data_IF_935084182443
#
_entry.id   IF_935084182443
#
_cell.length_a   1.000
_cell.length_b   1.000
_cell.length_c   1.000
_cell.angle_alpha   90.00
_cell.angle_beta   90.00
_cell.angle_gamma   90.00
#
_symmetry.space_group_name_H-M   'P 1'
#
loop_
_entity.id
_entity.type
_entity.pdbx_description
1 polymer ?
#
# COMPACT_ATOMS: atom_id res chain seq x y z
N UNK A 1 -24.53 4.25 2.08
CA UNK A 1 -23.25 3.78 2.06
C UNK A 1 -22.08 4.13 2.43
N UNK A 2 -21.37 4.49 3.62
CA UNK A 2 -20.78 5.59 3.77
C UNK A 2 -19.07 5.02 3.16
N UNK A 3 -18.50 5.05 2.36
CA UNK A 3 -17.37 4.99 2.06
C UNK A 3 -15.91 5.97 2.44
N UNK A 4 -15.01 4.97 2.85
CA UNK A 4 -13.25 6.22 3.18
C UNK A 4 -12.36 5.73 2.57
N UNK A 5 -11.50 6.64 2.89
CA UNK A 5 -10.56 6.58 2.05
C UNK A 5 -9.34 6.47 3.35
N UNK A 6 -8.44 5.35 3.41
CA UNK A 6 -7.21 5.36 4.62
C UNK A 6 -5.64 5.56 3.69
N UNK A 7 -5.58 6.82 3.90
CA UNK A 7 -4.03 7.21 3.32
C UNK A 7 -2.93 6.89 4.39
N UNK A 8 -1.85 5.77 3.87
CA UNK A 8 -0.70 5.71 4.94
C UNK A 8 0.21 6.12 4.13
N UNK A 9 1.54 6.64 5.04
CA UNK A 9 2.67 7.21 4.69
C UNK A 9 3.64 7.27 5.79
N UNK A 10 4.38 6.95 5.70
CA UNK A 10 5.52 7.38 6.67
C UNK A 10 6.23 8.52 7.52
N UNK A 11 5.11 9.55 6.95
CA UNK A 11 5.37 10.87 8.07
C UNK A 11 3.90 11.92 7.20
N UNK A 12 3.50 11.90 6.26
CA UNK A 12 3.02 12.89 5.78
C UNK A 12 1.19 12.57 5.53
N UNK A 13 0.66 11.67 5.89
CA UNK A 13 -0.54 10.81 5.46
C UNK A 13 -1.36 11.48 6.51
N UNK A 14 -1.46 12.51 7.93
CA UNK A 14 -2.32 12.95 8.57
C UNK A 14 -2.50 14.21 7.53
N UNK A 15 -1.55 15.29 7.25
CA UNK A 15 -1.52 16.34 6.69
C UNK A 15 -2.39 15.84 5.58
N UNK A 16 -1.90 15.11 4.70
CA UNK A 16 -2.58 15.09 3.08
C UNK A 16 -3.76 14.51 3.69
N UNK A 17 -4.62 13.87 4.34
CA UNK A 17 -6.10 13.56 4.53
C UNK A 17 -6.51 14.68 5.56
N UNK A 18 -5.87 15.68 5.89
CA UNK A 18 -6.79 16.88 6.35
C UNK A 18 -7.41 17.11 5.15
N UNK A 19 -6.00 18.14 4.49
CA UNK A 19 -6.26 18.89 3.25
C UNK A 19 -7.19 17.97 1.84
N UNK A 20 -7.41 16.55 1.98
CA UNK A 20 -8.06 15.78 0.92
C UNK A 20 -9.75 15.88 1.51
N UNK A 21 -9.86 15.83 3.29
CA UNK A 21 -10.86 15.92 3.82
C UNK A 21 -11.85 17.16 3.57
N UNK A 22 -11.21 18.20 2.87
CA UNK A 22 -11.86 19.35 2.13
C UNK A 22 -12.68 19.60 1.17
N UNK A 23 -12.33 18.63 0.74
CA UNK A 23 -13.22 18.05 -0.51
C UNK A 23 -14.88 17.99 -0.43
N UNK A 24 -15.72 18.02 -1.04
CA UNK A 24 -17.09 18.10 -0.42
C UNK A 24 -17.69 17.09 -0.98
N UNK A 25 -17.22 15.52 -1.03
CA UNK A 25 -17.68 14.42 -0.71
C UNK A 25 -18.24 14.05 0.46
N UNK A 26 -18.93 12.68 0.22
CA UNK A 26 -19.64 11.86 1.41
C UNK A 26 -18.95 10.83 1.76
N UNK A 27 -17.22 11.12 1.61
CA UNK A 27 -16.61 10.12 2.25
C UNK A 27 -15.88 10.56 3.12
N UNK A 28 -15.54 9.51 4.04
CA UNK A 28 -14.52 10.03 5.39
C UNK A 28 -13.14 9.72 4.85
N UNK A 29 -11.88 10.75 5.33
CA UNK A 29 -10.57 10.25 4.72
C UNK A 29 -9.92 10.68 5.95
N UNK A 30 -8.95 9.70 6.44
CA UNK A 30 -8.11 9.32 7.24
C UNK A 30 -6.67 9.04 6.70
N UNK A 31 -5.80 9.85 7.53
CA UNK A 31 -4.14 9.85 7.71
C UNK A 31 -3.84 9.34 8.63
N UNK A 32 -2.71 8.35 8.69
CA UNK A 32 -1.98 7.42 8.86
C UNK A 32 -0.66 7.53 8.90
N UNK A 33 0.11 7.23 9.78
CA UNK A 33 1.61 7.00 9.90
C UNK A 33 2.45 5.88 10.30
N UNK A 34 3.73 5.56 10.12
CA UNK A 34 4.11 4.12 10.18
C UNK A 34 3.86 3.42 11.55
N UNK A 35 3.65 3.51 12.41
CA UNK A 35 2.89 2.81 13.36
C UNK A 35 1.60 2.25 13.64
N UNK A 36 0.53 3.31 13.00
CA UNK A 36 -0.51 2.72 12.55
C UNK A 36 -1.23 2.11 11.19
N UNK A 37 0.03 1.52 10.38
CA UNK A 37 -0.10 0.43 9.33
C UNK A 37 -1.79 -0.10 9.76
N UNK A 38 -2.04 -0.94 10.61
CA UNK A 38 -2.71 -2.21 10.97
C UNK A 38 -4.71 -1.27 11.18
N UNK A 39 -4.39 0.08 11.49
CA UNK A 39 -5.36 0.72 11.88
C UNK A 39 -6.18 1.21 9.88
N UNK A 40 -4.96 1.31 9.21
CA UNK A 40 -5.16 1.62 7.92
C UNK A 40 -5.99 0.77 6.83
N UNK A 41 -5.72 -0.51 7.49
CA UNK A 41 -5.58 -1.94 6.60
C UNK A 41 -7.08 -2.41 7.47
N UNK A 42 -7.66 -2.09 8.39
CA UNK A 42 -8.96 -2.40 9.13
C UNK A 42 -9.93 -2.23 8.14
N UNK A 43 -10.59 -3.32 7.92
CA UNK A 43 -11.55 -3.45 7.21
C UNK A 43 -11.82 -2.96 5.46
N UNK A 44 -10.38 -2.73 5.13
CA UNK A 44 -10.57 -2.18 3.87
C UNK A 44 -10.42 -2.79 2.43
N UNK A 45 -10.96 -2.83 1.78
CA UNK A 45 -11.66 -3.75 0.53
C UNK A 45 -10.94 -3.63 -1.03
N UNK A 46 -9.91 -2.55 -0.85
CA UNK A 46 -9.09 -2.31 -1.98
C UNK A 46 -7.80 -1.67 -1.30
N UNK A 47 -6.71 -2.07 -1.98
CA UNK A 47 -5.93 -1.81 -1.42
C UNK A 47 -4.87 -1.24 -2.50
N UNK A 48 -4.14 -0.03 -2.18
CA UNK A 48 -3.54 1.05 -3.83
C UNK A 48 -1.79 0.91 -3.25
N UNK A 49 -1.07 0.52 -3.24
CA UNK A 49 0.30 0.21 -3.33
C UNK A 49 1.34 0.90 -4.31
N UNK A 50 1.06 2.64 -4.00
CA UNK A 50 1.94 3.62 -4.71
C UNK A 50 3.13 3.63 -4.11
N UNK A 51 3.28 2.75 -3.08
CA UNK A 51 4.62 3.51 -1.86
C UNK A 51 5.93 2.95 -2.56
N UNK A 52 7.09 3.95 -2.70
CA UNK A 52 8.15 3.90 -3.34
C UNK A 52 9.15 4.96 -3.62
N UNK A 53 10.47 4.38 -4.11
CA UNK A 53 11.26 5.38 -4.63
C UNK A 53 10.52 5.63 -6.31
N UNK A 54 10.54 6.60 -6.60
CA UNK A 54 10.59 7.19 -8.25
C UNK A 54 11.56 6.61 -8.83
N UNK A 55 11.03 6.10 -10.22
CA UNK A 55 12.45 5.78 -11.38
C UNK A 55 13.27 7.45 -11.50
N UNK A 56 14.24 7.67 -11.64
CA UNK A 56 14.91 8.82 -11.93
C UNK A 56 15.91 8.42 -12.80
N UNK A 57 16.53 9.27 -13.98
CA UNK A 57 17.36 9.03 -15.06
C UNK A 57 18.62 8.57 -14.71
N UNK A 58 19.31 8.78 -13.07
CA UNK A 58 20.45 8.65 -12.79
C UNK A 58 20.46 7.29 -12.09
N UNK A 59 18.95 6.74 -11.54
CA UNK A 59 19.54 5.62 -10.87
C UNK A 59 19.16 4.10 -11.28
N UNK A 60 20.00 3.29 -10.98
CA UNK A 60 19.86 1.62 -12.04
C UNK A 60 18.76 1.30 -11.41
N UNK A 61 18.26 0.77 -12.42
CA UNK A 61 17.13 -0.32 -11.79
C UNK A 61 17.28 -1.46 -10.84
N UNK A 62 18.60 -1.67 -11.12
CA UNK A 62 18.74 -2.95 -9.53
C UNK A 62 18.54 -2.29 -8.36
N UNK A 63 19.27 -0.66 -8.26
CA UNK A 63 19.35 0.37 -7.30
C UNK A 63 17.44 0.30 -6.36
N UNK A 64 16.98 0.51 -7.61
CA UNK A 64 15.56 0.61 -7.71
C UNK A 64 15.04 -0.08 -7.21
N UNK A 65 14.96 -1.83 -7.49
CA UNK A 65 14.65 -2.97 -6.74
C UNK A 65 15.17 -2.66 -5.65
N UNK A 66 16.24 -2.68 -5.37
CA UNK A 66 16.81 -3.05 -4.01
C UNK A 66 16.31 -1.87 -2.83
N UNK A 67 16.33 -0.71 -2.96
CA UNK A 67 15.34 0.66 -2.65
C UNK A 67 13.69 0.03 -1.97
N UNK A 68 12.80 -0.41 -3.35
CA UNK A 68 11.13 -0.42 -3.06
C UNK A 68 11.39 -1.80 -2.88
N UNK A 69 12.07 -3.15 -3.01
CA UNK A 69 11.86 -4.65 -2.45
C UNK A 69 11.01 -4.63 -0.76
N UNK A 70 11.90 -4.39 0.05
CA UNK A 70 11.40 -4.13 1.27
C UNK A 70 10.61 -3.85 1.87
N UNK A 71 10.29 -2.46 1.31
CA UNK A 71 9.05 -1.50 1.67
C UNK A 71 7.92 -2.41 0.84
N UNK A 72 7.89 -3.20 0.15
CA UNK A 72 6.58 -3.32 -0.90
C UNK A 72 6.29 -5.10 0.01
N UNK A 73 7.56 -5.66 -0.01
CA UNK A 73 7.59 -6.91 1.32
C UNK A 73 6.39 -6.52 2.62
N UNK A 74 7.31 -5.73 3.49
CA UNK A 74 6.82 -5.26 4.62
C UNK A 74 5.30 -4.86 4.86
N UNK A 75 5.15 -4.15 3.52
CA UNK A 75 3.39 -3.65 3.33
C UNK A 75 2.49 -5.09 2.93
N UNK A 76 2.83 -5.70 2.11
CA UNK A 76 2.39 -7.03 1.68
C UNK A 76 2.48 -8.23 3.16
N UNK A 77 3.15 -8.13 3.98
CA UNK A 77 2.99 -8.75 5.28
C UNK A 77 2.19 -8.50 6.08
N UNK A 78 1.98 -7.14 6.43
CA UNK A 78 0.78 -6.50 7.30
C UNK A 78 -0.88 -6.35 6.29
N UNK A 79 -0.77 -6.60 4.86
CA UNK A 79 -2.28 -7.16 4.51
C UNK A 79 -2.15 -8.39 4.35
N UNK A 80 -1.25 -9.03 4.27
CA UNK A 80 -1.63 -10.42 4.72
C UNK A 80 -2.20 -11.13 5.80
N UNK A 81 -2.04 -9.94 7.00
CA UNK A 81 -2.82 -10.21 8.46
C UNK A 81 -3.54 -9.68 9.18
N UNK A 82 -3.46 -8.09 8.15
CA UNK A 82 -5.06 -7.40 8.71
C UNK A 82 -6.00 -6.87 7.53
N UNK A 83 -5.52 -7.46 6.23
CA UNK A 83 -6.64 -7.17 5.07
C UNK A 83 -6.52 -8.33 4.01
N UNK A 84 -6.15 -9.53 4.40
CA UNK A 84 -5.97 -10.87 3.47
C UNK A 84 -7.17 -11.31 2.46
N UNK A 85 -8.64 -10.41 2.26
CA UNK A 85 -9.59 -10.62 1.70
C UNK A 85 -9.34 -8.95 0.74
N UNK A 86 -9.07 -8.30 0.93
CA UNK A 86 -8.66 -7.10 0.13
C UNK A 86 -8.42 -7.53 -1.71
N UNK A 87 -8.43 -6.54 -2.26
CA UNK A 87 -8.21 -6.41 -3.78
C UNK A 87 -6.68 -5.40 -3.39
N UNK A 88 -5.49 -5.91 -4.14
CA UNK A 88 -4.44 -5.41 -4.18
C UNK A 88 -3.87 -5.08 -5.40
N UNK A 89 -3.84 -3.97 -5.48
CA UNK A 89 -3.41 -2.75 -6.97
C UNK A 89 -1.76 -2.45 -6.78
N UNK A 90 -0.84 -2.93 -7.53
CA UNK A 90 0.42 -2.43 -7.24
C UNK A 90 0.78 -1.67 -7.97
N UNK A 91 1.15 -0.15 -8.16
CA UNK A 91 1.22 0.68 -8.64
C UNK A 91 3.10 1.00 -8.56
N UNK A 92 4.11 0.16 -7.69
CA UNK A 92 4.75 0.66 -7.52
C UNK A 92 6.06 -0.19 -8.58
N UNK A 93 6.92 0.81 -9.01
CA UNK A 93 8.35 -0.12 -9.66
C UNK A 93 9.16 -0.64 -8.79
N UNK A 94 9.87 -1.64 -9.86
CA UNK A 94 9.65 -1.72 -10.78
C UNK A 94 8.32 -3.19 -10.65
N UNK A 95 7.38 -3.01 -11.40
CA UNK A 95 5.47 -3.79 -11.42
C UNK A 95 6.18 -5.01 -11.59
N UNK A 96 6.96 -5.29 -12.80
CA UNK A 96 7.13 -7.03 -12.76
C UNK A 96 7.49 -7.49 -11.81
N UNK A 97 8.56 -6.99 -10.87
CA UNK A 97 9.43 -7.83 -9.71
C UNK A 97 8.74 -7.16 -8.50
N UNK A 98 7.66 -6.51 -8.11
CA UNK A 98 7.26 -6.16 -6.98
C UNK A 98 5.48 -6.82 -6.94
N UNK A 99 5.15 -7.09 -7.95
CA UNK A 99 4.33 -8.11 -8.00
C UNK A 99 4.20 -9.99 -7.74
N UNK A 100 5.61 -10.06 -7.59
CA UNK A 100 5.88 -11.15 -7.39
C UNK A 100 6.47 -11.03 -6.08
N UNK A 101 7.13 -9.98 -5.48
CA UNK A 101 7.12 -10.19 -4.01
C UNK A 101 6.10 -10.66 -3.60
N UNK A 102 4.53 -9.25 -3.83
CA UNK A 102 3.38 -9.42 -3.14
C UNK A 102 3.03 -11.00 -3.12
N UNK A 103 2.80 -11.74 -4.05
CA UNK A 103 2.35 -12.86 -4.54
C UNK A 103 3.34 -13.96 -3.63
N UNK A 104 4.16 -13.93 -3.64
CA UNK A 104 5.36 -15.02 -2.38
C UNK A 104 4.64 -14.90 -1.08
N UNK A 105 4.96 -13.04 -0.52
CA UNK A 105 4.49 -12.92 0.81
C UNK A 105 3.45 -13.66 1.20
N UNK A 106 2.09 -13.67 0.22
CA UNK A 106 0.86 -14.36 0.65
C UNK A 106 0.69 -15.64 0.36
N UNK A 107 1.57 -15.82 -0.52
CA UNK A 107 1.14 -17.41 -0.85
C UNK A 107 2.16 -17.95 0.28
N UNK A 108 3.19 -17.58 1.13
CA UNK A 108 3.68 -18.17 2.33
C UNK A 108 2.84 -18.05 3.55
N UNK A 109 2.06 -16.82 3.49
CA UNK A 109 1.09 -16.90 4.75
C UNK A 109 -0.07 -17.51 4.33
N UNK A 110 -0.40 -18.25 3.57
CA UNK A 110 -1.60 -19.14 2.66
C UNK A 110 -2.65 -18.62 2.82
N UNK A 111 -2.55 -16.68 2.31
CA UNK A 111 -3.68 -16.19 2.19
C UNK A 111 -3.85 -15.39 0.72
N UNK A 112 -3.15 -16.02 -0.60
CA UNK A 112 -2.73 -16.05 -1.38
C UNK A 112 -4.06 -16.03 -2.57
N UNK A 113 -4.70 -15.13 -2.93
CA UNK A 113 -6.02 -15.08 -4.07
C UNK A 113 -5.37 -14.58 -5.24
N UNK A 114 -5.62 -15.53 -6.72
CA UNK A 114 -5.18 -15.13 -7.58
C UNK A 114 -6.19 -14.01 -8.28
N UNK A 115 -7.09 -14.40 -7.89
CA UNK A 115 -8.43 -13.43 -8.57
C UNK A 115 -8.64 -11.69 -7.68
N UNK A 116 -7.52 -11.39 -6.97
CA UNK A 116 -7.41 -10.64 -6.00
C UNK A 116 -6.02 -9.48 -5.89
#
# INVERSE_FOLDING_TARGET
MTHSLSLYDISRAPSIAADMSHVATAGEVNGYILEKLGNALQGTKIIIIAAGVPQKPNIARVDLFNTNAPIIRDLAQAISEDAPEAHILIISDPMNSTILIVTEVLKKATKFNPTK
#
